data_IF_503758434930
#
_entry.id   IF_503758434930
#
_cell.length_a   1.000
_cell.length_b   1.000
_cell.length_c   1.000
_cell.angle_alpha   90.00
_cell.angle_beta   90.00
_cell.angle_gamma   90.00
#
_symmetry.space_group_name_H-M   'P 1'
#
loop_
_entity.id
_entity.type
_entity.pdbx_description
1 polymer ?
#
# COMPACT_ATOMS: atom_id res chain seq x y z
N UNK A 1 -12.28 -10.02 4.90
CA UNK A 1 -13.43 -9.82 3.89
C UNK A 1 -14.59 -8.96 4.00
N UNK A 2 -15.33 -9.28 5.30
CA UNK A 2 -16.72 -8.50 5.79
C UNK A 2 -15.92 -7.31 6.23
N UNK A 3 -14.93 -7.47 7.15
CA UNK A 3 -14.55 -5.77 8.10
C UNK A 3 -13.64 -5.17 6.65
N UNK A 4 -12.72 -5.19 5.71
CA UNK A 4 -12.96 -4.68 4.58
C UNK A 4 -13.70 -3.97 3.71
N UNK A 5 -14.99 -4.92 3.32
CA UNK A 5 -15.80 -4.29 2.90
C UNK A 5 -16.72 -3.15 3.58
N UNK A 6 -16.54 -3.54 4.87
CA UNK A 6 -16.94 -1.93 5.81
C UNK A 6 -16.16 -0.66 5.53
N UNK A 7 -15.04 -1.08 5.78
CA UNK A 7 -14.02 0.07 5.97
C UNK A 7 -14.36 0.96 4.49
N UNK A 8 -14.22 0.02 3.20
CA UNK A 8 -14.36 0.65 1.96
C UNK A 8 -15.84 1.22 1.51
N UNK A 9 -16.71 1.27 2.34
CA UNK A 9 -18.10 1.91 2.47
C UNK A 9 -17.57 3.73 2.43
N UNK A 10 -16.82 3.63 3.16
CA UNK A 10 -16.90 5.25 3.44
C UNK A 10 -15.16 5.42 2.94
N UNK A 11 -14.01 4.92 3.08
CA UNK A 11 -12.72 5.34 2.57
C UNK A 11 -12.41 4.64 1.01
N UNK A 12 -12.45 5.85 0.46
CA UNK A 12 -12.12 5.61 -0.99
C UNK A 12 -10.95 6.70 -1.82
N UNK A 13 -10.16 6.37 -2.50
CA UNK A 13 -9.18 6.99 -2.94
C UNK A 13 -9.30 7.78 -4.25
N UNK A 14 -8.86 8.67 -4.28
CA UNK A 14 -9.13 9.38 -5.85
C UNK A 14 -7.96 10.08 -6.02
N UNK A 15 -8.12 10.54 -7.62
CA UNK A 15 -6.66 10.91 -8.06
C UNK A 15 -5.72 11.88 -7.70
N UNK A 16 -6.47 12.46 -7.05
CA UNK A 16 -5.38 13.70 -5.87
C UNK A 16 -5.30 12.82 -4.43
N UNK A 17 -5.78 11.85 -3.77
CA UNK A 17 -5.75 11.46 -2.70
C UNK A 17 -5.95 10.12 -2.96
N UNK A 18 -4.91 9.05 -2.68
CA UNK A 18 -5.64 7.96 -3.51
C UNK A 18 -5.65 7.00 -2.45
N UNK A 19 -5.63 5.55 -2.10
CA UNK A 19 -6.08 5.04 -1.18
C UNK A 19 -5.25 4.40 -1.25
N UNK A 20 -4.27 3.93 0.43
CA UNK A 20 -3.16 2.95 0.20
C UNK A 20 -4.02 1.66 0.90
N UNK A 21 -3.68 0.61 0.43
CA UNK A 21 -4.38 -0.41 0.88
C UNK A 21 -3.32 -1.50 0.99
N UNK A 22 -3.49 -2.20 2.25
CA UNK A 22 -2.07 -2.63 2.77
C UNK A 22 -3.06 -4.14 2.57
N UNK A 23 -2.09 -5.10 2.48
CA UNK A 23 -2.21 -6.36 2.45
C UNK A 23 -1.33 -7.41 3.01
N UNK A 24 -1.43 -8.12 4.42
CA UNK A 24 -0.51 -8.88 5.38
C UNK A 24 -0.77 -10.46 5.20
N UNK A 25 -0.03 -10.58 4.38
CA UNK A 25 -0.13 -12.49 4.56
C UNK A 25 0.54 -13.02 5.99
N UNK A 26 0.80 -14.10 6.12
CA UNK A 26 1.57 -15.01 7.46
C UNK A 26 3.15 -14.20 6.74
N UNK A 27 3.27 -14.63 5.83
CA UNK A 27 4.43 -14.45 5.73
C UNK A 27 5.01 -13.33 4.78
N UNK A 28 4.20 -12.18 3.86
CA UNK A 28 4.60 -11.10 3.12
C UNK A 28 3.69 -10.12 3.14
N UNK A 29 4.60 -8.85 3.12
CA UNK A 29 3.43 -7.95 3.05
C UNK A 29 3.10 -6.99 1.46
N UNK A 30 2.06 -6.40 1.21
CA UNK A 30 1.67 -5.90 0.29
C UNK A 30 1.28 -4.58 0.34
N UNK A 31 1.37 -3.37 -0.27
CA UNK A 31 0.87 -2.17 -0.43
C UNK A 31 0.73 -1.79 -1.89
N UNK A 32 -0.26 -1.25 -1.86
CA UNK A 32 -1.10 -0.77 -2.95
C UNK A 32 -1.23 0.72 -2.97
N UNK A 33 -0.92 1.36 -3.78
CA UNK A 33 -1.79 2.80 -4.06
C UNK A 33 -2.96 2.98 -4.97
N UNK A 34 -4.48 3.20 -4.77
CA UNK A 34 -5.49 2.91 -5.54
C UNK A 34 -6.15 4.14 -5.71
N UNK A 35 -6.30 4.16 -6.99
CA UNK A 35 -7.42 5.30 -7.32
C UNK A 35 -8.48 4.91 -7.83
N UNK A 36 -9.65 4.73 -6.99
CA UNK A 36 -10.97 4.04 -7.15
C UNK A 36 -11.95 5.29 -8.59
N UNK A 37 -11.23 6.25 -8.58
CA UNK A 37 -12.21 6.76 -9.87
C UNK A 37 -11.29 6.07 -11.22
N UNK A 38 -10.29 6.14 -11.30
CA UNK A 38 -9.52 5.25 -12.55
C UNK A 38 -9.70 4.29 -12.35
N UNK A 39 -10.21 3.18 -11.49
CA UNK A 39 -9.51 1.93 -11.12
C UNK A 39 -8.38 1.23 -11.27
N UNK A 40 -7.24 2.45 -11.11
CA UNK A 40 -6.09 2.06 -11.24
C UNK A 40 -4.94 2.16 -10.06
N UNK A 41 -3.86 1.51 -10.37
CA UNK A 41 -2.87 0.95 -9.51
C UNK A 41 -2.00 2.39 -9.40
N UNK A 42 -1.37 3.64 -8.85
CA UNK A 42 -0.48 4.19 -9.27
C UNK A 42 0.86 3.78 -8.91
N UNK A 43 0.65 3.34 -7.33
CA UNK A 43 2.08 3.14 -6.99
C UNK A 43 1.75 1.33 -6.38
N UNK A 44 3.25 0.80 -6.19
CA UNK A 44 2.66 -0.65 -5.25
C UNK A 44 4.03 -0.67 -4.61
N UNK A 45 3.91 -1.92 -3.70
CA UNK A 45 5.82 -1.88 -3.21
C UNK A 45 5.06 -3.74 -2.19
N UNK A 46 6.28 -4.19 -2.87
CA UNK A 46 6.41 -5.90 -1.46
C UNK A 46 7.37 -5.98 -1.36
N UNK A 47 7.67 -7.05 -0.34
CA UNK A 47 8.21 -7.58 0.46
C UNK A 47 9.18 -8.84 -0.49
N UNK A 48 8.30 -9.30 -1.54
CA UNK A 48 8.03 -9.68 -2.55
C UNK A 48 9.54 -9.60 -3.53
N UNK A 49 9.27 -8.43 -3.29
CA UNK A 49 10.12 -7.88 -4.41
C UNK A 49 11.42 -7.48 -4.58
N UNK A 50 12.45 -8.08 -5.60
CA UNK A 50 13.91 -8.42 -5.64
C UNK A 50 14.69 -7.23 -4.84
N UNK A 51 14.61 -6.02 -4.57
CA UNK A 51 14.57 -4.64 -3.99
C UNK A 51 14.68 -5.25 -2.57
N UNK A 52 13.60 -5.17 -2.35
CA UNK A 52 13.11 -5.61 -0.42
C UNK A 52 13.43 -7.34 -0.36
N UNK A 53 13.85 -8.52 -1.23
CA UNK A 53 13.60 -9.87 -0.89
C UNK A 53 15.04 -10.19 -0.07
N UNK A 54 15.98 -9.48 -0.23
CA UNK A 54 17.17 -9.53 0.63
C UNK A 54 17.44 -8.85 1.97
N UNK A 55 16.29 -7.89 2.42
CA UNK A 55 16.28 -7.22 3.49
C UNK A 55 15.82 -8.35 4.46
N UNK A 56 17.01 -8.75 5.03
CA UNK A 56 16.84 -9.09 6.49
C UNK A 56 16.47 -8.36 7.95
N UNK A 57 15.92 -9.33 8.58
CA UNK A 57 15.04 -9.01 10.03
C UNK A 57 13.63 -9.19 10.00
N UNK A 58 13.00 -8.99 11.28
CA UNK A 58 11.88 -8.72 11.76
C UNK A 58 10.58 -8.71 10.70
N UNK A 59 8.85 -9.37 10.72
CA UNK A 59 8.26 -8.87 10.09
C UNK A 59 7.87 -7.40 9.86
N UNK A 60 8.29 -6.55 11.14
CA UNK A 60 8.33 -5.46 11.37
C UNK A 60 9.05 -4.21 10.58
N UNK A 61 10.12 -4.91 10.48
CA UNK A 61 11.41 -4.35 10.20
C UNK A 61 11.02 -4.38 8.18
N UNK A 62 10.31 -5.49 7.64
CA UNK A 62 9.64 -5.80 6.33
C UNK A 62 9.02 -4.61 5.65
N UNK A 63 8.15 -4.78 7.00
CA UNK A 63 6.85 -3.60 7.01
C UNK A 63 7.14 -2.08 6.85
N UNK A 64 8.43 -2.01 7.35
CA UNK A 64 9.09 -0.56 7.16
C UNK A 64 9.45 0.08 5.84
N UNK A 65 10.25 -1.04 5.22
CA UNK A 65 11.18 -0.76 4.35
C UNK A 65 10.04 -0.97 3.05
N UNK A 66 9.40 -1.63 3.09
CA UNK A 66 7.69 -1.76 2.18
C UNK A 66 7.26 -0.35 2.09
N UNK A 67 7.10 0.09 3.31
CA UNK A 67 6.58 1.70 3.76
C UNK A 67 7.54 2.54 3.07
N UNK A 68 8.55 2.61 3.29
CA UNK A 68 9.69 3.83 2.47
C UNK A 68 10.04 3.93 0.96
N UNK A 69 9.94 2.09 0.67
CA UNK A 69 9.64 2.45 -0.73
C UNK A 69 8.55 2.35 -1.57
N UNK A 70 6.88 2.38 -0.84
CA UNK A 70 5.90 3.01 -1.74
C UNK A 70 5.99 4.68 -1.69
N UNK A 71 6.48 4.93 -0.52
CA UNK A 71 6.27 6.34 -0.24
C UNK A 71 7.57 7.00 -1.50
N UNK A 72 8.24 6.84 -1.50
CA UNK A 72 9.06 7.02 -2.92
C UNK A 72 8.44 6.94 -4.06
N UNK A 73 7.64 5.97 -4.38
CA UNK A 73 7.35 5.75 -5.86
C UNK A 73 6.05 6.58 -5.91
N UNK A 74 5.28 6.94 -4.61
CA UNK A 74 4.12 7.69 -4.43
C UNK A 74 4.82 9.50 -4.53
N UNK A 75 5.74 9.93 -4.26
CA UNK A 75 6.74 11.18 -4.53
C UNK A 75 6.82 11.08 -6.05
N UNK A 76 7.46 10.07 -6.42
CA UNK A 76 7.97 10.11 -7.85
C UNK A 76 6.73 10.15 -8.96
N UNK A 77 5.90 9.61 -8.18
CA UNK A 77 4.28 9.77 -9.04
C UNK A 77 3.57 11.17 -8.81
N UNK A 78 4.00 11.83 -8.11
CA UNK A 78 3.27 12.91 -8.13
C UNK A 78 2.18 13.31 -6.89
N UNK A 79 2.56 12.33 -6.17
CA UNK A 79 1.14 12.25 -4.71
C UNK A 79 1.91 12.54 -3.70
N UNK A 80 1.27 13.47 -2.84
CA UNK A 80 1.46 14.14 -2.01
C UNK A 80 0.74 13.66 -0.37
N UNK A 81 -0.80 13.20 -0.52
CA UNK A 81 -1.30 12.99 0.11
C UNK A 81 -2.61 11.74 -0.38
N UNK A 82 -2.02 10.18 0.71
CA UNK A 82 -3.24 9.32 0.54
C UNK A 82 -4.55 9.12 1.81
N UNK A 83 -5.26 7.99 1.52
CA UNK A 83 -6.09 7.66 2.49
C UNK A 83 -5.41 6.77 2.70
N UNK A 84 -5.65 6.15 4.25
CA UNK A 84 -5.16 4.99 4.44
C UNK A 84 -6.41 3.86 4.93
N UNK A 85 -6.00 2.76 3.93
CA UNK A 85 -7.00 1.39 4.19
C UNK A 85 -6.39 0.57 5.07
N UNK A 86 -6.48 0.39 6.20
CA UNK A 86 -6.27 -0.57 6.79
C UNK A 86 -6.00 -2.25 6.83
N UNK A 87 -6.98 -2.59 5.64
CA UNK A 87 -7.29 -4.04 4.61
C UNK A 87 -8.01 -4.54 5.54
N UNK A 88 -8.76 -4.52 6.36
CA UNK A 88 -9.32 -5.12 7.49
C UNK A 88 -9.08 -6.56 8.36
#
# INVERSE_FOLDING_TARGET
MRRHTRVRKQLRGTSERPRLAVFRSNQHIYAQLIDDDAGRTVAQASDVEASLRTADGTKSDRAKSVGQLVAQRAKAAGVGAIVFDRGG
#
